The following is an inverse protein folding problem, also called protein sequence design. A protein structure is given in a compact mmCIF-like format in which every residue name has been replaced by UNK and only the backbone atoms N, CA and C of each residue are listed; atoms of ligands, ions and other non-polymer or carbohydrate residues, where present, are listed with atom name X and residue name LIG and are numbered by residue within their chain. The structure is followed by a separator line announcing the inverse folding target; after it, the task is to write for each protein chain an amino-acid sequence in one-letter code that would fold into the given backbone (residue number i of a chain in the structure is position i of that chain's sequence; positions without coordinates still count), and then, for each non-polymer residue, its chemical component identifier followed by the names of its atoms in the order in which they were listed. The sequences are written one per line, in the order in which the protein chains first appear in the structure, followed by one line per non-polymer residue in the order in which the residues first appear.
data_IF_812709844808
#
_entry.id   IF_812709844808
#
_cell.length_a   1.000
_cell.length_b   1.000
_cell.length_c   1.000
_cell.angle_alpha   90.00
_cell.angle_beta   90.00
_cell.angle_gamma   90.00
#
_symmetry.space_group_name_H-M   'P 1'
#
loop_
_entity.id
_entity.type
_entity.pdbx_description
1 polymer ?
#
# COMPACT_ATOMS: atom_id res chain seq x y z
N UNK A 1 -72.84 -26.74 10.04
CA UNK A 1 -72.98 -26.99 11.26
C UNK A 1 -71.56 -26.88 11.35
N UNK A 2 -71.25 -26.41 12.92
CA UNK A 2 -70.32 -25.77 13.51
C UNK A 2 -70.21 -26.71 14.86
N UNK A 3 -68.57 -27.36 15.07
CA UNK A 3 -68.22 -28.14 16.13
C UNK A 3 -68.02 -26.62 16.70
N UNK A 4 -67.75 -26.75 17.97
CA UNK A 4 -67.35 -25.51 19.40
C UNK A 4 -66.39 -25.78 19.40
N UNK A 5 -65.14 -24.99 19.64
CA UNK A 5 -63.56 -25.33 20.11
C UNK A 5 -63.05 -25.61 21.17
N UNK A 6 -61.69 -26.39 21.24
CA UNK A 6 -61.80 -26.66 22.47
C UNK A 6 -60.61 -25.91 23.53
N UNK A 7 -61.07 -26.17 24.76
CA UNK A 7 -60.52 -24.80 25.64
C UNK A 7 -59.12 -24.61 26.28
N UNK A 8 -58.45 -25.39 25.50
CA UNK A 8 -56.93 -25.62 26.34
C UNK A 8 -55.88 -25.45 25.32
N UNK A 9 -56.01 -24.44 24.13
CA UNK A 9 -54.39 -23.87 23.67
C UNK A 9 -54.09 -22.39 23.56
N UNK A 10 -53.52 -21.72 24.30
CA UNK A 10 -54.03 -20.17 23.99
C UNK A 10 -52.65 -19.76 23.18
N UNK A 11 -51.66 -20.29 22.15
CA UNK A 11 -50.99 -19.62 21.51
C UNK A 11 -49.83 -20.66 20.87
N UNK A 12 -50.58 -20.93 19.40
CA UNK A 12 -49.67 -21.99 18.61
C UNK A 12 -50.44 -21.37 17.10
N UNK A 13 -49.29 -20.73 17.12
CA UNK A 13 -48.84 -20.27 14.88
C UNK A 13 -48.44 -21.31 14.45
N UNK A 14 -49.70 -21.21 13.26
CA UNK A 14 -49.51 -21.78 11.83
C UNK A 14 -48.30 -21.70 11.18
N UNK A 15 -47.97 -22.85 10.42
CA UNK A 15 -46.77 -22.79 9.62
C UNK A 15 -47.68 -22.40 8.06
N UNK A 16 -46.88 -21.56 7.12
CA UNK A 16 -47.40 -20.97 5.89
C UNK A 16 -46.77 -22.19 4.88
N UNK A 17 -47.57 -22.94 3.79
CA UNK A 17 -47.32 -23.97 2.33
C UNK A 17 -46.73 -22.86 1.26
N UNK A 18 -45.98 -23.72 0.39
CA UNK A 18 -45.43 -23.12 -0.64
C UNK A 18 -46.12 -23.71 -1.81
N UNK A 19 -46.24 -22.99 -2.78
CA UNK A 19 -46.95 -22.73 -3.94
C UNK A 19 -46.54 -21.93 -4.94
N UNK A 20 -45.64 -22.45 -5.98
CA UNK A 20 -45.10 -21.71 -7.40
C UNK A 20 -46.10 -21.15 -8.13
N UNK A 21 -45.66 -20.16 -8.91
CA UNK A 21 -46.30 -19.57 -10.19
C UNK A 21 -45.36 -19.94 -11.76
N UNK A 22 -46.40 -19.88 -12.33
CA UNK A 22 -45.68 -20.53 -13.75
C UNK A 22 -46.01 -18.93 -14.88
N UNK A 23 -44.86 -18.91 -15.56
CA UNK A 23 -44.22 -17.80 -16.49
C UNK A 23 -45.33 -17.56 -17.65
N UNK A 24 -45.90 -16.09 -17.67
CA UNK A 24 -46.53 -16.19 -18.87
C UNK A 24 -45.88 -15.23 -19.35
N UNK A 25 -45.89 -15.60 -20.96
CA UNK A 25 -45.30 -14.68 -21.85
C UNK A 25 -45.84 -13.72 -22.86
N UNK A 26 -45.19 -12.55 -22.96
CA UNK A 26 -46.00 -11.42 -23.65
C UNK A 26 -46.70 -11.75 -24.96
N UNK A 27 -47.71 -10.79 -25.23
CA UNK A 27 -47.95 -11.34 -26.62
C UNK A 27 -47.87 -10.66 -28.16
N UNK A 28 -47.52 -11.16 -29.14
CA UNK A 28 -47.07 -10.86 -30.27
C UNK A 28 -47.41 -9.09 -30.78
N UNK A 29 -47.07 -8.43 -31.32
CA UNK A 29 -47.29 -7.04 -32.18
C UNK A 29 -47.54 -7.12 -33.55
N UNK A 30 -48.48 -7.07 -34.36
CA UNK A 30 -48.83 -7.18 -35.70
C UNK A 30 -47.41 -6.17 -36.69
N UNK A 31 -46.50 -7.30 -37.44
CA UNK A 31 -45.73 -6.32 -38.33
C UNK A 31 -45.96 -5.40 -39.22
N UNK A 32 -45.06 -4.39 -39.41
CA UNK A 32 -44.61 -3.79 -41.02
C UNK A 32 -43.77 -4.14 -41.94
N UNK A 33 -43.83 -4.79 -42.51
CA UNK A 33 -41.93 -4.90 -43.03
C UNK A 33 -41.20 -3.77 -43.80
N UNK A 34 -39.65 -4.26 -43.38
CA UNK A 34 -38.88 -3.49 -44.42
C UNK A 34 -37.73 -4.68 -44.43
N UNK A 35 -37.31 -5.12 -45.22
CA UNK A 35 -36.59 -5.99 -45.46
C UNK A 35 -35.03 -5.42 -45.05
N UNK A 36 -34.58 -5.35 -43.79
CA UNK A 36 -33.28 -5.19 -43.55
C UNK A 36 -31.80 -6.40 -44.17
N UNK A 37 -31.45 -5.94 -44.63
CA UNK A 37 -30.13 -6.43 -45.32
C UNK A 37 -29.29 -6.70 -44.69
N UNK A 38 -28.61 -8.23 -44.30
CA UNK A 38 -27.63 -8.63 -43.59
C UNK A 38 -26.50 -7.08 -43.75
N UNK A 39 -25.52 -7.30 -43.19
CA UNK A 39 -24.27 -6.64 -43.04
C UNK A 39 -23.35 -7.83 -43.95
N UNK A 40 -22.09 -7.59 -44.99
CA UNK A 40 -21.60 -8.53 -45.44
C UNK A 40 -20.30 -8.82 -44.43
N UNK A 41 -19.52 -10.01 -44.14
CA UNK A 41 -18.90 -10.58 -44.07
C UNK A 41 -17.57 -9.58 -44.54
N UNK A 42 -16.62 -9.34 -43.34
CA UNK A 42 -15.45 -8.70 -44.26
C UNK A 42 -14.47 -9.89 -44.09
N UNK A 43 -13.90 -10.12 -45.16
CA UNK A 43 -12.51 -11.01 -45.22
C UNK A 43 -11.39 -10.86 -44.04
N UNK A 44 -11.08 -11.80 -43.39
CA UNK A 44 -9.99 -11.80 -42.08
C UNK A 44 -8.71 -12.00 -42.83
N UNK A 45 -7.64 -10.88 -42.38
CA UNK A 45 -6.48 -10.83 -42.98
C UNK A 45 -6.04 -11.67 -41.85
N UNK A 46 -5.49 -13.17 -41.73
CA UNK A 46 -4.71 -14.10 -40.48
C UNK A 46 -3.62 -13.09 -40.60
N UNK A 47 -2.88 -12.62 -39.30
CA UNK A 47 -1.92 -13.15 -38.37
C UNK A 47 -1.46 -14.30 -38.24
N UNK A 48 -0.35 -14.82 -38.35
CA UNK A 48 0.22 -16.19 -37.68
C UNK A 48 0.29 -16.10 -36.45
N UNK A 49 -0.65 -16.70 -35.38
CA UNK A 49 -0.54 -17.12 -34.27
C UNK A 49 0.85 -17.98 -33.96
N UNK A 50 1.84 -16.97 -32.92
CA UNK A 50 3.23 -17.94 -32.30
C UNK A 50 2.67 -18.83 -31.34
N UNK A 51 3.15 -19.74 -31.07
CA UNK A 51 2.63 -20.84 -30.02
C UNK A 51 3.10 -20.38 -28.65
N UNK A 52 2.30 -19.57 -27.53
CA UNK A 52 2.59 -19.48 -26.15
C UNK A 52 2.72 -20.93 -25.52
N UNK A 53 4.16 -20.99 -25.49
CA UNK A 53 4.75 -22.28 -24.48
C UNK A 53 3.87 -21.81 -23.08
N UNK A 54 2.48 -22.18 -22.44
CA UNK A 54 2.56 -21.75 -20.94
C UNK A 54 3.23 -22.86 -20.18
N UNK A 55 4.25 -21.84 -19.46
CA UNK A 55 4.90 -22.13 -18.27
C UNK A 55 3.91 -22.37 -17.13
N UNK A 56 3.47 -22.95 -16.39
CA UNK A 56 2.57 -22.81 -15.20
C UNK A 56 3.72 -22.82 -14.39
N UNK A 57 3.24 -21.56 -14.07
CA UNK A 57 3.54 -21.18 -12.16
C UNK A 57 2.53 -21.23 -11.06
N UNK A 58 2.95 -22.72 -10.29
CA UNK A 58 1.94 -23.29 -8.83
C UNK A 58 2.05 -21.68 -8.32
N UNK A 59 0.83 -21.71 -8.60
CA UNK A 59 -0.21 -20.71 -7.54
C UNK A 59 -0.46 -21.05 -5.75
N UNK A 60 0.74 -21.04 -5.08
CA UNK A 60 0.42 -20.78 -3.78
C UNK A 60 -0.48 -19.67 -3.03
N UNK A 61 -1.27 -19.75 -2.28
CA UNK A 61 -1.48 -19.12 -1.21
C UNK A 61 -2.54 -18.27 -1.23
N UNK A 62 -4.21 -18.70 -0.59
CA UNK A 62 -5.07 -17.92 -0.12
C UNK A 62 -4.82 -16.55 0.01
N UNK A 63 -5.58 -15.67 -1.20
CA UNK A 63 -6.29 -14.40 -1.00
C UNK A 63 -6.86 -14.18 -1.63
N UNK A 64 -8.75 -13.27 -1.04
CA UNK A 64 -9.68 -13.16 -1.79
C UNK A 64 -9.36 -11.68 -3.24
N UNK A 65 -10.24 -12.24 -4.07
CA UNK A 65 -10.05 -11.00 -5.16
C UNK A 65 -10.51 -9.50 -4.97
N UNK A 66 -9.48 -9.06 -4.39
CA UNK A 66 -9.67 -7.61 -3.86
C UNK A 66 -9.85 -6.54 -5.48
N UNK A 67 -10.92 -5.44 -5.34
CA UNK A 67 -11.85 -5.39 -6.13
C UNK A 67 -10.87 -3.76 -6.53
N UNK A 68 -9.43 -3.70 -6.99
CA UNK A 68 -8.67 -3.05 -7.98
C UNK A 68 -9.38 -2.47 -9.26
N UNK A 69 -9.30 -1.12 -9.41
CA UNK A 69 -9.60 -1.14 -11.42
C UNK A 69 -8.86 -2.17 -12.03
N UNK A 70 -9.84 -2.36 -12.78
CA UNK A 70 -9.82 -3.20 -14.62
C UNK A 70 -8.35 -3.36 -14.74
N UNK A 71 -7.79 -4.68 -14.12
CA UNK A 71 -6.17 -5.07 -14.30
C UNK A 71 -5.41 -4.11 -13.87
N UNK A 72 -5.29 -3.70 -12.67
CA UNK A 72 -4.55 -3.94 -11.32
C UNK A 72 -3.70 -5.05 -11.13
N UNK A 73 -2.44 -5.03 -11.20
CA UNK A 73 -1.91 -6.64 -10.18
C UNK A 73 -2.60 -6.47 -8.89
N UNK A 74 -2.49 -7.47 -8.27
CA UNK A 74 -2.86 -7.81 -6.85
C UNK A 74 -2.18 -6.85 -5.99
N UNK A 75 -2.29 -6.80 -4.88
CA UNK A 75 -2.17 -5.49 -4.06
C UNK A 75 -0.54 -6.29 -3.07
N UNK A 76 0.23 -5.44 -2.70
CA UNK A 76 1.40 -5.84 -2.21
C UNK A 76 0.73 -5.91 -0.44
N UNK A 77 1.56 -7.10 0.03
CA UNK A 77 1.04 -7.47 1.53
C UNK A 77 1.82 -6.21 2.53
N UNK A 78 1.52 -6.27 3.15
CA UNK A 78 1.93 -5.34 4.59
C UNK A 78 3.30 -5.56 4.92
N UNK A 79 3.82 -7.36 4.78
CA UNK A 79 5.34 -7.70 4.99
C UNK A 79 5.88 -7.22 3.96
N UNK A 80 5.56 -6.98 2.86
CA UNK A 80 6.64 -6.75 1.42
C UNK A 80 6.79 -5.59 1.42
N UNK A 81 5.92 -4.33 2.16
CA UNK A 81 5.98 -3.14 2.36
C UNK A 81 7.00 -2.28 3.52
N UNK A 82 6.59 -3.20 4.55
CA UNK A 82 7.98 -3.14 5.68
C UNK A 82 8.74 -3.40 5.42
N UNK A 83 9.61 -4.32 4.87
CA UNK A 83 10.77 -4.75 4.15
C UNK A 83 11.49 -3.90 3.56
N UNK A 84 10.43 -3.75 2.19
CA UNK A 84 11.14 -2.38 1.39
C UNK A 84 11.01 -1.35 2.34
N UNK A 85 10.47 -1.18 2.90
CA UNK A 85 10.66 0.24 4.19
C UNK A 85 12.26 0.26 4.81
N UNK A 86 12.13 -1.10 5.53
CA UNK A 86 13.60 -1.39 6.12
C UNK A 86 14.78 -1.10 5.30
N UNK A 87 14.83 -1.64 3.87
CA UNK A 87 15.34 -1.69 2.63
C UNK A 87 16.01 -0.30 2.20
N UNK A 88 14.86 0.36 2.00
CA UNK A 88 15.34 2.08 1.64
C UNK A 88 15.72 2.63 3.37
N UNK A 89 15.23 2.23 4.13
CA UNK A 89 15.40 3.07 5.78
C UNK A 89 17.47 2.31 5.82
N UNK A 90 17.79 1.61 5.26
CA UNK A 90 19.35 0.97 5.36
C UNK A 90 20.07 2.14 4.24
N UNK A 91 19.54 1.65 3.13
CA UNK A 91 20.37 2.37 2.39
C UNK A 91 21.00 3.88 2.76
N UNK A 92 19.93 4.43 3.15
CA UNK A 92 20.06 5.50 3.26
C UNK A 92 20.68 6.04 4.98
N UNK A 93 19.67 5.05 5.88
CA UNK A 93 20.46 5.64 7.18
C UNK A 93 21.61 5.34 7.54
N UNK A 94 21.96 3.77 7.18
CA UNK A 94 23.72 3.26 7.78
C UNK A 94 24.65 4.53 6.85
N UNK A 95 24.88 4.72 6.24
CA UNK A 95 25.80 5.54 5.40
C UNK A 95 25.95 6.99 6.23
N UNK A 96 24.76 7.71 6.57
CA UNK A 96 24.01 8.95 7.23
C UNK A 96 24.29 8.88 8.58
N UNK A 97 24.08 7.64 9.06
CA UNK A 97 23.88 7.57 10.50
C UNK A 97 25.58 6.98 11.06
N UNK A 98 26.88 6.78 9.81
CA UNK A 98 28.07 6.49 10.22
C UNK A 98 28.47 7.83 10.40
N UNK A 99 28.45 8.50 9.41
CA UNK A 99 28.74 10.03 9.36
C UNK A 99 28.50 10.71 10.29
N UNK A 100 27.33 10.64 11.29
CA UNK A 100 26.28 11.37 12.25
C UNK A 100 27.26 10.47 13.78
N UNK A 101 27.74 9.19 13.89
CA UNK A 101 27.72 8.24 14.89
C UNK A 101 29.38 8.84 15.06
N UNK A 102 29.80 8.79 14.20
CA UNK A 102 31.63 9.42 13.79
C UNK A 102 31.79 11.31 15.13
N UNK A 103 30.78 12.00 14.20
CA UNK A 103 30.93 13.61 13.87
C UNK A 103 30.44 13.30 15.80
N UNK A 104 29.71 13.17 16.14
CA UNK A 104 28.79 12.51 17.92
C UNK A 104 29.96 12.09 18.47
N UNK A 105 30.79 10.44 17.87
CA UNK A 105 31.42 10.04 18.83
C UNK A 105 32.77 11.16 19.08
N UNK A 106 33.20 11.77 18.15
CA UNK A 106 34.14 12.74 18.28
C UNK A 106 34.24 13.96 19.40
N UNK A 107 32.95 14.07 19.56
CA UNK A 107 32.35 15.48 20.70
C UNK A 107 32.10 15.04 21.66
N UNK A 108 31.99 13.62 21.53
CA UNK A 108 31.82 12.63 22.95
C UNK A 108 33.10 12.28 23.44
N UNK A 109 34.27 11.54 22.80
CA UNK A 109 35.94 11.88 23.37
C UNK A 109 36.09 12.93 23.71
N UNK A 110 35.73 13.98 23.44
CA UNK A 110 36.42 15.28 23.97
C UNK A 110 36.21 15.68 25.63
N UNK A 111 35.57 15.20 25.83
CA UNK A 111 34.66 15.66 27.09
C UNK A 111 35.64 14.68 28.68
N UNK A 112 35.94 15.48 29.22
CA UNK A 112 36.70 15.30 30.48
C UNK A 112 35.87 15.53 31.82
N UNK A 113 35.84 14.76 32.80
CA UNK A 113 34.67 14.37 33.76
C UNK A 113 35.84 14.54 34.83
N UNK A 114 36.02 15.02 35.93
CA UNK A 114 36.81 15.22 37.10
C UNK A 114 35.38 14.77 38.22
N UNK A 115 35.73 14.08 39.10
CA UNK A 115 35.42 14.44 40.15
C UNK A 115 35.99 14.87 41.50
N UNK A 116 35.35 15.98 42.67
CA UNK A 116 36.35 16.35 43.53
C UNK A 116 36.08 15.41 44.78
N UNK A 117 37.05 15.32 45.16
CA UNK A 117 36.89 14.03 46.30
C UNK A 117 36.32 14.90 47.83
N UNK A 118 36.31 15.93 48.20
CA UNK A 118 35.73 16.82 49.03
C UNK A 118 34.43 16.97 49.32
N UNK A 119 34.10 17.22 47.90
CA UNK A 119 32.35 18.58 47.81
C UNK A 119 31.76 17.04 47.15
N UNK A 120 32.34 15.90 46.27
CA UNK A 120 31.67 14.96 45.66
C UNK A 120 31.23 15.43 44.40
N UNK A 121 31.42 16.80 43.92
CA UNK A 121 30.77 17.72 42.98
C UNK A 121 31.64 17.11 41.76
N UNK A 122 30.90 17.09 40.81
CA UNK A 122 31.10 16.75 39.08
C UNK A 122 31.33 17.56 38.08
N UNK A 123 32.20 18.03 37.72
CA UNK A 123 32.83 19.27 36.26
C UNK A 123 33.34 18.26 35.34
N UNK A 124 32.90 18.26 34.50
CA UNK A 124 33.13 18.03 33.03
C UNK A 124 33.54 19.43 32.17
N UNK A 125 34.82 18.97 31.67
CA UNK A 125 35.67 20.46 30.75
C UNK A 125 35.63 19.34 29.16
N UNK A 126 35.63 20.86 28.04
CA UNK A 126 35.20 20.22 26.59
C UNK A 126 34.11 19.51 26.35
N UNK A 127 34.36 18.22 25.22
CA UNK A 127 33.20 18.47 24.80
C UNK A 127 32.16 19.28 23.84
N UNK A 128 33.27 20.01 23.25
CA UNK A 128 32.30 21.16 21.93
C UNK A 128 32.98 20.39 20.52
N UNK A 129 31.69 20.09 20.09
CA UNK A 129 32.13 19.58 18.55
C UNK A 129 33.06 20.22 17.84
N UNK A 130 34.46 19.59 17.38
CA UNK A 130 35.30 20.13 16.94
C UNK A 130 34.85 20.58 15.49
N UNK A 131 35.48 21.39 14.56
CA UNK A 131 35.25 21.59 13.49
C UNK A 131 35.33 20.25 12.53
N UNK A 132 35.75 19.39 12.90
CA UNK A 132 35.92 18.21 11.75
C UNK A 132 34.84 17.09 12.46
N UNK A 133 34.22 16.97 13.23
CA UNK A 133 33.28 16.33 13.71
C UNK A 133 31.57 17.27 13.44
N UNK A 134 32.11 18.44 13.91
CA UNK A 134 30.61 19.42 13.15
C UNK A 134 30.21 19.27 11.13
N UNK A 135 31.28 18.73 10.70
CA UNK A 135 31.86 18.95 8.81
C UNK A 135 31.06 17.54 8.95
N UNK A 136 31.97 16.19 9.73
CA UNK A 136 30.79 15.02 9.44
C UNK A 136 29.20 14.96 10.30
N UNK A 137 28.78 15.57 11.18
CA UNK A 137 27.30 15.92 11.28
C UNK A 137 26.36 16.53 10.11
N UNK A 138 27.03 17.28 9.88
CA UNK A 138 26.49 18.19 8.71
C UNK A 138 26.34 17.46 7.47
N UNK A 139 27.68 16.66 6.60
CA UNK A 139 27.35 15.57 5.87
C UNK A 139 26.69 14.47 6.03
N UNK A 140 26.50 14.19 6.82
CA UNK A 140 25.46 12.96 7.47
C UNK A 140 24.37 13.50 7.46
N UNK A 141 23.70 14.40 7.86
CA UNK A 141 22.62 15.12 7.83
C UNK A 141 22.00 15.73 6.11
N UNK A 142 23.21 16.52 5.83
CA UNK A 142 22.79 16.60 3.64
C UNK A 142 22.52 15.19 3.33
N UNK A 143 23.48 14.46 3.54
CA UNK A 143 23.33 12.77 2.99
C UNK A 143 22.21 11.93 3.58
N UNK A 144 21.48 12.50 4.42
CA UNK A 144 19.98 11.51 4.80
C UNK A 144 19.33 12.20 3.98
N UNK A 145 19.11 13.79 3.63
CA UNK A 145 18.08 14.37 3.29
C UNK A 145 18.09 14.66 1.52
N UNK A 146 18.93 14.15 0.95
CA UNK A 146 19.27 13.79 -0.10
C UNK A 146 19.05 12.43 -0.75
N UNK A 147 19.50 11.82 0.10
CA UNK A 147 18.82 10.09 0.26
C UNK A 147 17.23 9.93 0.19
N UNK A 148 16.62 11.17 1.19
CA UNK A 148 15.23 11.61 1.13
C UNK A 148 14.25 11.99 0.06
N UNK A 149 15.21 13.14 -0.50
CA UNK A 149 14.71 13.32 -1.42
C UNK A 149 14.76 12.37 -2.98
N UNK A 150 15.83 11.90 -3.10
CA UNK A 150 16.18 10.61 -3.66
C UNK A 150 14.48 9.24 -3.83
N UNK A 151 14.53 8.93 -2.99
CA UNK A 151 13.71 7.84 -2.42
C UNK A 151 11.89 8.84 -2.70
N UNK A 152 11.91 10.01 -2.53
CA UNK A 152 10.71 10.57 -2.87
C UNK A 152 10.73 10.80 -4.49
N UNK A 153 12.06 11.32 -5.27
CA UNK A 153 11.87 11.03 -6.79
C UNK A 153 11.26 9.72 -7.65
N UNK A 154 12.13 8.83 -6.87
CA UNK A 154 11.95 7.47 -7.63
C UNK A 154 10.76 7.40 -7.35
N UNK A 155 9.91 6.97 -6.09
CA UNK A 155 8.37 6.86 -5.78
C UNK A 155 7.91 7.41 -6.41
N UNK A 156 7.80 9.08 -6.46
CA UNK A 156 6.60 9.94 -7.03
C UNK A 156 6.89 9.96 -9.03
N UNK A 157 8.35 9.61 -9.43
CA UNK A 157 8.13 9.06 -10.82
C UNK A 157 7.83 7.79 -11.12
N UNK A 158 8.83 6.35 -10.29
CA UNK A 158 8.56 5.44 -11.00
C UNK A 158 7.56 4.44 -10.24
N UNK A 159 6.92 4.52 -9.30
CA UNK A 159 6.43 4.25 -8.10
C UNK A 159 7.30 2.91 -7.50
N UNK A 160 8.50 3.06 -7.63
CA UNK A 160 9.77 2.24 -7.04
C UNK A 160 10.89 2.54 -6.83
N UNK A 161 10.92 2.75 -5.31
CA UNK A 161 12.85 2.55 -4.53
C UNK A 161 13.25 1.55 -4.61
N UNK A 162 14.58 1.48 -4.11
CA UNK A 162 15.18 0.72 -4.36
C UNK A 162 14.69 -0.56 -3.59
N UNK A 163 14.39 -0.45 -2.19
CA UNK A 163 13.24 -1.62 -1.52
C UNK A 163 12.13 -2.22 -2.20
N UNK A 164 11.12 -1.31 -2.55
CA UNK A 164 10.00 -1.36 -3.64
C UNK A 164 10.57 -2.31 -4.67
N UNK A 165 11.49 -2.09 -5.32
CA UNK A 165 12.44 -2.75 -6.32
C UNK A 165 12.45 -4.37 -5.63
N UNK A 166 13.01 -4.33 -4.70
CA UNK A 166 13.65 -5.96 -4.31
C UNK A 166 12.75 -6.89 -3.54
N UNK A 167 11.30 -6.13 -3.40
CA UNK A 167 10.25 -6.80 -3.01
C UNK A 167 8.96 -7.13 -4.10
N UNK A 168 9.39 -6.53 -5.43
CA UNK A 168 9.09 -6.87 -6.38
C UNK A 168 7.22 -5.99 -6.24
N UNK A 169 7.28 -4.57 -6.19
CA UNK A 169 6.10 -3.93 -5.64
C UNK A 169 6.41 -2.54 -6.30
N UNK A 170 5.24 -1.80 -6.40
CA UNK A 170 5.05 -0.56 -6.64
C UNK A 170 4.14 0.31 -6.34
N UNK A 171 4.25 1.65 -6.09
CA UNK A 171 3.20 2.77 -5.81
C UNK A 171 2.79 2.87 -7.10
N UNK A 172 1.23 3.59 -6.87
CA UNK A 172 0.49 3.64 -8.13
C UNK A 172 -0.71 4.43 -7.56
N UNK A 173 -1.12 5.11 -8.55
CA UNK A 173 -2.43 6.62 -8.18
C UNK A 173 -3.71 4.70 -8.32
N UNK A 174 -4.58 5.30 -7.69
CA UNK A 174 -5.55 4.36 -7.82
C UNK A 174 -6.58 4.41 -8.68
N UNK A 175 -7.11 5.51 -9.08
CA UNK A 175 -7.55 6.00 -10.18
C UNK A 175 -6.97 5.42 -11.82
N UNK A 176 -5.65 5.22 -11.82
CA UNK A 176 -5.11 4.97 -13.05
C UNK A 176 -3.91 3.94 -13.67
N UNK A 177 -3.80 3.37 -12.29
CA UNK A 177 -2.35 2.78 -11.88
C UNK A 177 -0.92 3.53 -12.49
N UNK A 178 -1.17 5.16 -12.53
CA UNK A 178 -0.53 5.77 -12.93
C UNK A 178 0.61 6.10 -11.77
N UNK A 179 1.59 6.87 -12.47
CA UNK A 179 2.75 7.15 -11.07
C UNK A 179 2.39 8.37 -10.60
N UNK A 180 2.40 8.97 -9.05
CA UNK A 180 1.59 10.20 -8.44
C UNK A 180 2.59 11.07 -8.78
N UNK A 181 3.78 11.15 -8.89
CA UNK A 181 4.70 12.26 -9.05
C UNK A 181 5.09 12.66 -7.92
N UNK A 182 6.37 13.24 -8.32
CA UNK A 182 6.97 14.10 -6.97
C UNK A 182 6.26 14.67 -5.86
N UNK A 183 5.65 15.90 -6.24
CA UNK A 183 4.97 16.86 -5.08
C UNK A 183 3.97 15.95 -4.48
N UNK A 184 3.00 14.52 -5.30
CA UNK A 184 2.40 13.97 -4.17
C UNK A 184 2.85 12.80 -3.42
N UNK A 185 4.08 12.50 -4.10
CA UNK A 185 4.76 11.65 -3.28
C UNK A 185 5.77 12.66 -2.12
N UNK A 186 5.58 13.31 -2.00
CA UNK A 186 6.37 14.68 -1.20
C UNK A 186 5.15 14.67 0.30
N UNK A 187 3.73 15.16 -0.45
CA UNK A 187 2.63 15.10 0.28
C UNK A 187 2.26 13.61 1.42
N UNK A 188 2.31 12.61 0.52
CA UNK A 188 2.40 11.74 0.98
C UNK A 188 3.28 11.10 2.43
N UNK A 189 4.56 11.55 1.91
CA UNK A 189 5.53 11.31 3.34
C UNK A 189 5.19 12.64 4.33
N UNK A 190 4.66 13.69 3.92
CA UNK A 190 4.12 14.17 5.37
C UNK A 190 3.32 13.61 6.02
N UNK A 191 1.87 13.27 5.34
CA UNK A 191 0.81 12.24 5.84
C UNK A 191 1.36 11.18 6.34
N UNK A 192 2.08 10.47 6.16
CA UNK A 192 2.90 9.67 6.93
C UNK A 192 3.87 9.99 8.32
N UNK A 193 4.34 11.05 8.32
CA UNK A 193 4.73 11.74 9.53
C UNK A 193 3.57 12.13 10.60
N UNK A 194 2.25 12.26 10.29
CA UNK A 194 1.19 12.90 10.55
C UNK A 194 1.21 11.63 11.46
N UNK A 195 0.58 10.25 10.26
CA UNK A 195 0.90 8.79 10.80
C UNK A 195 1.32 8.21 12.56
N UNK A 196 2.84 8.65 11.65
CA UNK A 196 3.68 7.99 13.15
C UNK A 196 3.27 9.09 14.58
N UNK A 197 2.42 9.83 15.29
CA UNK A 197 2.04 10.03 15.66
C UNK A 197 1.17 9.02 16.97
N UNK A 198 0.26 8.50 15.99
CA UNK A 198 -0.44 7.75 16.64
C UNK A 198 -0.06 6.29 16.13
N UNK A 199 1.04 5.55 15.70
CA UNK A 199 1.33 4.39 15.33
C UNK A 199 0.22 3.38 14.95
N UNK A 200 -1.24 3.50 14.75
CA UNK A 200 -2.39 2.40 14.37
C UNK A 200 -2.28 2.69 12.72
N UNK A 201 -1.76 3.68 12.10
CA UNK A 201 -2.01 3.94 10.33
C UNK A 201 -0.56 3.13 10.08
N UNK A 202 0.33 2.20 10.57
CA UNK A 202 1.00 1.38 9.75
C UNK A 202 0.65 -0.13 10.03
N UNK A 203 0.11 -0.03 10.88
CA UNK A 203 -0.92 -1.57 10.94
C UNK A 203 -1.78 -1.53 10.69
N UNK A 204 -2.82 -0.22 10.28
CA UNK A 204 -4.43 -0.19 9.04
C UNK A 204 -3.97 -1.37 7.86
N UNK A 205 -2.83 -1.46 7.01
CA UNK A 205 -3.10 -2.39 5.92
C UNK A 205 -2.89 -4.15 6.23
N UNK A 206 -3.32 -4.44 7.51
CA UNK A 206 -3.36 -5.67 7.73
C UNK A 206 -5.17 -6.18 7.63
N UNK A 207 -6.15 -5.03 7.59
CA UNK A 207 -7.09 -5.19 7.81
C UNK A 207 -7.97 -4.54 7.15
N UNK A 208 -7.21 -3.31 6.13
CA UNK A 208 -7.68 -2.99 5.30
C UNK A 208 -8.30 -3.49 3.86
N UNK A 209 -9.46 -3.59 2.97
CA UNK A 209 -9.98 -4.39 1.68
C UNK A 209 -8.37 -3.83 0.70
N UNK A 210 -7.91 -2.76 0.88
CA UNK A 210 -6.76 -2.24 -0.83
C UNK A 210 -5.89 -2.48 -0.02
N UNK A 211 -5.51 -2.78 1.76
CA UNK A 211 -4.23 -2.51 2.29
C UNK A 211 -3.73 -1.16 2.30
N UNK A 212 -4.44 -0.30 2.12
CA UNK A 212 -4.08 0.94 2.29
C UNK A 212 -3.56 1.48 3.71
N UNK A 213 -2.48 2.43 3.42
CA UNK A 213 -1.80 2.90 5.29
C UNK A 213 -2.98 4.31 5.02
N UNK A 214 -2.97 4.70 6.32
CA UNK A 214 -4.20 6.64 5.94
C UNK A 214 -3.87 7.34 5.28
N UNK A 215 -2.36 7.13 5.26
CA UNK A 215 -2.02 8.11 4.18
C UNK A 215 -2.22 7.86 2.79
N UNK A 216 -2.31 6.66 2.33
CA UNK A 216 -2.35 6.25 1.16
C UNK A 216 -4.15 6.42 0.79
N UNK A 217 -4.59 6.48 1.61
CA UNK A 217 -6.82 6.17 1.78
C UNK A 217 -6.13 8.31 1.19
N UNK A 218 -6.24 8.86 2.23
CA UNK A 218 -6.07 10.89 2.21
C UNK A 218 -5.17 10.78 0.53
N UNK A 219 -4.68 9.96 0.15
CA UNK A 219 -3.68 10.63 -1.33
C UNK A 219 -4.55 9.22 -2.71
N UNK A 220 -5.95 8.86 -2.36
CA UNK A 220 -6.02 7.55 -3.11
C UNK A 220 -4.66 7.00 -4.37
N UNK A 221 -4.22 6.39 -3.13
CA UNK A 221 -2.72 5.76 -4.15
C UNK A 221 -2.79 4.24 -3.05
N UNK A 222 -2.39 3.30 -3.98
CA UNK A 222 -1.78 2.09 -3.68
C UNK A 222 -0.95 1.14 -3.88
N UNK A 223 -0.69 0.48 -3.34
CA UNK A 223 0.81 -0.33 -3.77
C UNK A 223 0.40 -1.99 -4.32
N UNK A 224 0.84 -1.93 -5.36
CA UNK A 224 0.46 -3.47 -6.04
C UNK A 224 1.98 -3.84 -6.44
N UNK A 225 2.13 -5.25 -6.75
CA UNK A 225 2.68 -6.26 -6.77
C UNK A 225 3.08 -5.65 -8.41
N UNK A 226 4.68 -5.96 -8.91
CA UNK A 226 5.41 -5.79 -10.28
C UNK A 226 5.71 -6.88 -10.29
N UNK A 227 5.12 -7.95 -11.78
CA UNK A 227 5.52 -8.91 -12.57
C UNK A 227 6.86 -8.80 -12.55
#
# INVERSE_FOLDING_TARGET
MSYPPDPNNPYGQPQQPNYGYPQQQPPAAPGYGYPQQAPPAAPGYGYPQAPQQGYGIPQQGYGYPQPGYQGMPPYASWGSRVVATLIDGLIVGVPSGILYGIGAAQTISGMKCTTDPDTYASHCTGGATSGVGGLLILLGWVLAVAGLLFLLYRVGTTGQTPGKKAMNIRLARESDGQNIGFGMAFVRHLCHFLDGFCCVGYLWPLWDDKRQTFADKVLSTVVVKTQ
#
